data_IF_072456111061
#
_entry.id   IF_072456111061
#
_cell.length_a   1.000
_cell.length_b   1.000
_cell.length_c   1.000
_cell.angle_alpha   90.00
_cell.angle_beta   90.00
_cell.angle_gamma   90.00
#
_symmetry.space_group_name_H-M   'P 1'
#
loop_
_entity.id
_entity.type
_entity.pdbx_description
1 polymer ?
#
# COMPACT_ATOMS: atom_id res chain seq x y z
N UNK A 1 26.80 -3.95 -18.00
CA UNK A 1 25.55 -4.79 -17.36
C UNK A 1 25.56 -5.09 -15.85
N UNK A 2 25.05 -3.59 -15.49
CA UNK A 2 24.16 -4.21 -14.09
C UNK A 2 23.18 -4.52 -14.04
N UNK A 3 22.76 -6.22 -13.74
CA UNK A 3 21.14 -6.49 -13.94
C UNK A 3 20.54 -5.74 -12.29
N UNK A 4 19.42 -5.06 -12.99
CA UNK A 4 18.61 -4.99 -11.86
C UNK A 4 18.08 -5.13 -11.02
N UNK A 5 17.86 -6.15 -10.20
CA UNK A 5 17.27 -6.90 -9.07
C UNK A 5 15.60 -6.02 -8.74
N UNK A 6 14.86 -6.87 -8.73
CA UNK A 6 13.52 -6.60 -7.85
C UNK A 6 13.24 -7.73 -6.36
N UNK A 7 12.62 -7.35 -6.11
CA UNK A 7 12.35 -7.92 -4.29
C UNK A 7 11.03 -7.54 -4.37
N UNK A 8 9.91 -8.30 -3.67
CA UNK A 8 8.66 -8.00 -3.41
C UNK A 8 8.38 -8.41 -2.10
N UNK A 9 7.64 -7.67 -1.72
CA UNK A 9 7.49 -7.53 0.16
C UNK A 9 5.82 -7.41 0.25
N UNK A 10 5.33 -8.60 0.97
CA UNK A 10 3.93 -8.67 0.86
C UNK A 10 3.42 -7.98 1.89
N UNK A 11 2.32 -7.32 1.86
CA UNK A 11 1.43 -6.12 2.45
C UNK A 11 0.54 -6.70 3.42
N UNK A 12 0.46 -7.72 4.37
CA UNK A 12 -1.06 -7.71 4.98
C UNK A 12 -1.67 -9.05 3.95
N UNK A 13 -2.90 -9.37 4.35
CA UNK A 13 -3.76 -10.28 3.78
C UNK A 13 -5.15 -9.64 3.38
N UNK A 14 -6.13 -10.50 2.97
CA UNK A 14 -7.43 -10.03 2.82
C UNK A 14 -8.19 -9.42 3.69
N UNK A 15 -8.96 -8.36 4.07
CA UNK A 15 -9.27 -7.44 5.12
C UNK A 15 -10.49 -6.14 3.98
N UNK A 16 -11.46 -6.54 5.21
CA UNK A 16 -12.94 -5.88 4.87
C UNK A 16 -13.29 -4.87 5.94
N UNK A 17 -13.17 -3.75 5.32
CA UNK A 17 -13.63 -2.43 5.98
C UNK A 17 -14.96 -1.55 5.45
N UNK A 18 -15.73 -0.68 6.67
CA UNK A 18 -16.65 -0.15 6.19
C UNK A 18 -16.38 1.43 6.32
N UNK A 19 -15.06 1.13 7.10
CA UNK A 19 -15.00 2.93 7.99
C UNK A 19 -14.71 4.20 6.78
N UNK A 20 -15.17 4.76 6.98
CA UNK A 20 -15.06 6.44 6.79
C UNK A 20 -13.62 7.76 6.99
N UNK A 21 -12.88 6.60 8.24
CA UNK A 21 -11.77 6.87 8.73
C UNK A 21 -10.50 5.91 8.25
N UNK A 22 -9.33 6.36 8.39
CA UNK A 22 -8.16 5.50 7.49
C UNK A 22 -8.47 4.53 8.78
N UNK A 23 -8.04 3.09 8.80
CA UNK A 23 -7.77 2.17 9.42
C UNK A 23 -6.57 1.49 9.24
N UNK A 24 -5.89 0.78 9.41
CA UNK A 24 -4.66 0.20 9.62
C UNK A 24 -5.49 -1.42 9.07
N UNK A 25 -4.49 -2.17 8.08
CA UNK A 25 -4.95 -3.68 7.60
C UNK A 25 -3.77 -4.02 9.16
N UNK A 26 -4.45 -4.89 9.79
CA UNK A 26 -3.82 -6.15 11.31
C UNK A 26 -2.38 -6.44 10.95
N UNK A 27 -2.05 -6.83 9.46
CA UNK A 27 -1.38 -7.83 9.44
C UNK A 27 -0.17 -7.23 8.40
N UNK A 28 -0.25 -6.03 8.04
CA UNK A 28 0.46 -5.29 7.10
C UNK A 28 1.84 -4.71 7.13
N UNK A 29 1.95 -5.19 8.24
CA UNK A 29 3.51 -4.18 9.13
C UNK A 29 4.90 -4.88 8.78
N UNK A 30 5.45 -3.89 8.01
CA UNK A 30 6.79 -4.35 7.15
C UNK A 30 8.02 -3.43 8.05
N UNK A 31 9.02 -3.86 8.54
CA UNK A 31 10.08 -2.91 8.52
C UNK A 31 11.08 -2.54 7.05
N UNK A 32 11.26 -1.65 7.03
CA UNK A 32 12.31 -1.41 5.82
C UNK A 32 13.37 -0.60 5.94
N UNK A 33 14.52 -0.76 5.97
CA UNK A 33 15.36 0.04 5.97
C UNK A 33 15.89 0.43 4.12
N UNK A 34 15.43 1.46 3.38
CA UNK A 34 15.29 1.14 2.36
C UNK A 34 17.00 1.42 1.65
N UNK A 35 18.07 1.85 2.42
CA UNK A 35 19.10 2.32 1.83
C UNK A 35 20.03 1.15 2.72
N UNK A 36 19.77 0.53 3.61
CA UNK A 36 20.65 -0.46 4.18
C UNK A 36 20.77 -1.76 3.58
N UNK A 37 18.96 -2.49 3.25
CA UNK A 37 18.81 -3.16 2.65
C UNK A 37 18.91 -3.56 1.05
N UNK A 38 19.00 -2.23 0.48
CA UNK A 38 19.23 -2.12 -1.13
C UNK A 38 19.48 -1.13 -1.81
N UNK A 39 20.43 -0.62 -0.93
CA UNK A 39 21.17 0.50 -1.46
C UNK A 39 20.48 1.95 -1.74
N UNK A 40 21.36 2.90 -2.17
CA UNK A 40 20.93 4.23 -1.86
C UNK A 40 20.50 4.19 -3.55
N UNK A 41 20.58 3.51 -4.57
CA UNK A 41 19.73 3.64 -5.94
C UNK A 41 18.36 3.02 -5.85
N UNK A 42 18.05 2.18 -5.25
CA UNK A 42 17.00 1.59 -4.72
C UNK A 42 15.58 2.53 -5.31
N UNK A 43 15.05 2.16 -6.14
CA UNK A 43 13.39 2.40 -6.26
C UNK A 43 12.23 1.28 -5.94
N UNK A 44 11.16 2.91 -5.07
CA UNK A 44 10.19 1.85 -4.55
C UNK A 44 8.71 2.11 -4.98
N UNK A 45 7.95 1.23 -5.37
CA UNK A 45 6.80 1.32 -5.92
C UNK A 45 5.67 0.45 -4.22
N UNK A 46 4.48 0.76 -5.07
CA UNK A 46 3.47 -0.16 -4.03
C UNK A 46 2.56 -0.70 -4.62
N UNK A 47 1.46 -1.65 -4.64
CA UNK A 47 0.08 -2.16 -5.78
C UNK A 47 -0.45 -2.88 -4.58
N UNK A 48 -1.50 -2.76 -4.42
CA UNK A 48 -2.35 -3.83 -3.94
C UNK A 48 -4.36 -4.12 -4.77
N UNK A 49 -4.56 -5.12 -4.63
CA UNK A 49 -5.96 -5.52 -5.18
C UNK A 49 -7.00 -4.47 -4.41
N UNK A 50 -8.14 -4.09 -4.92
CA UNK A 50 -9.41 -3.46 -4.17
C UNK A 50 -10.58 -3.95 -4.76
N UNK A 51 -11.37 -3.89 -4.27
CA UNK A 51 -13.03 -4.05 -4.76
C UNK A 51 -13.94 -3.03 -3.86
N UNK A 52 -14.85 -2.94 -4.16
CA UNK A 52 -15.88 -2.09 -3.73
C UNK A 52 -17.59 -2.96 -3.84
N UNK A 53 -18.14 -3.05 -2.76
CA UNK A 53 -19.23 -4.00 -2.66
C UNK A 53 -20.21 -3.65 -3.42
N UNK A 54 -21.20 -4.12 -4.17
CA UNK A 54 -22.38 -4.02 -5.23
C UNK A 54 -21.94 -2.75 -6.38
N UNK A 55 -20.47 -2.36 -6.59
CA UNK A 55 -19.78 -1.69 -7.67
C UNK A 55 -20.17 0.13 -6.91
N UNK A 56 -20.69 0.29 -5.73
CA UNK A 56 -21.07 1.94 -5.70
C UNK A 56 -20.36 2.19 -4.41
N UNK A 57 -19.52 3.39 -5.04
CA UNK A 57 -18.50 4.06 -4.07
C UNK A 57 -17.33 3.67 -4.36
N UNK A 58 -16.18 4.06 -3.69
CA UNK A 58 -15.19 4.46 -3.38
C UNK A 58 -13.70 3.98 -2.42
N UNK A 59 -13.23 2.91 -2.83
CA UNK A 59 -12.14 2.44 -1.75
C UNK A 59 -10.81 3.29 -2.25
N UNK A 60 -10.64 3.54 -0.70
CA UNK A 60 -8.95 4.14 -0.60
C UNK A 60 -7.70 3.23 -0.15
N UNK A 61 -6.81 3.10 -0.56
CA UNK A 61 -5.78 2.61 0.18
C UNK A 61 -4.19 3.28 0.06
N UNK A 62 -3.85 3.22 1.32
CA UNK A 62 -2.66 4.14 1.18
C UNK A 62 -0.93 3.38 2.26
N UNK A 63 -0.12 3.64 1.99
CA UNK A 63 0.82 3.27 3.16
C UNK A 63 0.86 4.63 4.06
N UNK A 64 1.04 3.65 4.93
CA UNK A 64 1.23 5.06 6.41
C UNK A 64 2.58 4.56 7.23
N UNK A 65 3.28 5.64 7.38
CA UNK A 65 4.94 5.12 8.33
C UNK A 65 4.28 4.96 9.86
N UNK A 66 4.37 4.19 10.41
CA UNK A 66 3.78 4.04 11.70
C UNK A 66 5.28 4.24 12.85
N UNK A 67 6.71 4.61 12.20
CA UNK A 67 7.80 5.64 13.24
C UNK A 67 7.25 6.79 12.76
N UNK A 68 7.33 7.24 12.17
CA UNK A 68 7.18 8.96 11.44
C UNK A 68 5.62 9.77 11.97
N UNK A 69 5.20 8.39 12.13
CA UNK A 69 3.39 8.91 11.86
C UNK A 69 2.71 9.92 11.01
N UNK A 70 3.42 9.07 9.83
CA UNK A 70 2.66 10.75 8.56
C UNK A 70 2.58 9.21 7.24
N UNK A 71 1.46 9.66 6.71
CA UNK A 71 0.98 9.11 5.54
C UNK A 71 2.54 9.09 4.92
N UNK A 72 2.66 7.91 3.49
CA UNK A 72 3.73 8.11 2.63
C UNK A 72 3.35 8.87 1.13
N UNK A 73 4.06 9.86 0.93
CA UNK A 73 3.73 10.72 0.15
C UNK A 73 3.17 9.81 -1.37
N UNK A 74 2.47 10.28 -1.97
CA UNK A 74 2.07 9.54 -3.38
C UNK A 74 1.58 8.19 -3.39
N UNK A 75 1.49 7.57 -2.04
CA UNK A 75 1.30 6.16 -2.03
C UNK A 75 -0.52 6.22 -1.88
N UNK A 76 -1.27 7.07 -1.90
CA UNK A 76 -3.11 6.74 -2.20
C UNK A 76 -2.85 6.21 -3.54
N UNK A 77 -3.78 5.15 -3.65
CA UNK A 77 -4.48 4.51 -4.85
C UNK A 77 -5.78 4.55 -4.36
N UNK A 78 -6.74 4.34 -5.43
CA UNK A 78 -8.17 4.25 -5.38
C UNK A 78 -9.24 4.01 -6.61
N UNK A 79 -10.29 3.08 -6.48
CA UNK A 79 -10.62 2.61 -7.19
C UNK A 79 -12.05 3.14 -6.91
N UNK A 80 -12.96 3.41 -7.86
CA UNK A 80 -14.44 3.40 -7.99
C UNK A 80 -15.20 2.18 -9.00
N UNK A 81 -16.32 2.34 -8.16
CA UNK A 81 -17.24 1.42 -9.19
C UNK A 81 -16.94 0.07 -9.67
N UNK A 82 -16.20 -0.80 -8.77
CA UNK A 82 -15.66 -1.97 -9.25
C UNK A 82 -15.62 -3.01 -8.09
N UNK A 83 -17.03 -4.03 -8.68
CA UNK A 83 -17.56 -5.20 -8.45
C UNK A 83 -16.22 -6.16 -8.30
N UNK A 84 -15.77 -6.14 -8.98
CA UNK A 84 -14.37 -7.42 -8.95
C UNK A 84 -13.37 -6.26 -8.65
N UNK A 85 -12.02 -7.38 -7.86
CA UNK A 85 -10.81 -6.79 -7.71
C UNK A 85 -9.72 -6.09 -8.76
N UNK A 86 -9.43 -4.92 -8.39
CA UNK A 86 -8.74 -3.81 -9.64
C UNK A 86 -7.42 -4.31 -8.84
N UNK A 87 -6.43 -4.62 -9.58
CA UNK A 87 -5.35 -4.02 -8.86
C UNK A 87 -4.59 -2.89 -9.63
N UNK A 88 -3.85 -2.21 -8.28
CA UNK A 88 -3.57 -0.75 -8.70
C UNK A 88 -2.44 -0.64 -8.16
N UNK A 89 -1.36 0.31 -8.71
CA UNK A 89 0.10 0.56 -8.52
C UNK A 89 0.50 1.87 -8.50
N UNK A 90 1.02 2.28 -7.21
CA UNK A 90 1.86 3.60 -7.16
C UNK A 90 2.65 4.01 -8.46
N UNK A 91 3.54 5.06 -8.38
CA UNK A 91 4.56 5.42 -8.62
C UNK A 91 5.65 5.45 -7.86
N UNK A 92 6.71 5.98 -8.06
CA UNK A 92 7.85 5.82 -7.52
C UNK A 92 7.75 6.46 -5.83
N UNK A 93 7.96 6.30 -4.76
CA UNK A 93 7.73 6.70 -3.33
C UNK A 93 8.60 7.24 -2.59
N UNK A 94 8.98 7.79 -1.75
CA UNK A 94 10.07 8.60 -0.71
C UNK A 94 9.93 8.03 0.51
N UNK A 95 10.69 6.69 0.48
CA UNK A 95 10.70 6.14 1.39
C UNK A 95 12.06 6.74 2.49
N UNK A 96 11.39 7.23 3.79
CA UNK A 96 12.17 8.13 4.71
C UNK A 96 13.01 6.76 5.04
N UNK A 97 14.32 7.63 5.07
CA UNK A 97 15.53 7.15 5.44
C UNK A 97 15.84 6.46 6.58
N UNK A 98 16.19 4.90 7.28
CA UNK A 98 16.43 4.60 8.13
C UNK A 98 15.44 3.64 8.40
N UNK A 99 15.15 2.35 9.49
CA UNK A 99 14.40 1.39 9.44
C UNK A 99 13.11 1.69 9.82
N UNK A 100 12.53 1.86 9.05
CA UNK A 100 10.72 2.39 9.38
C UNK A 100 9.74 1.41 9.11
N UNK A 101 9.01 1.66 9.81
CA UNK A 101 7.63 -0.02 10.13
C UNK A 101 6.23 0.99 8.87
N UNK A 102 6.32 0.82 7.90
CA UNK A 102 5.10 0.63 6.81
C UNK A 102 3.87 -0.08 6.86
N UNK A 103 2.67 0.53 6.77
CA UNK A 103 1.34 -0.40 7.47
C UNK A 103 0.78 0.50 6.19
N UNK A 104 -0.51 -0.50 5.75
CA UNK A 104 -1.07 -0.23 4.98
C UNK A 104 -2.95 0.23 5.18
N UNK A 105 -3.26 1.31 4.99
CA UNK A 105 -4.57 2.30 5.74
C UNK A 105 -5.27 2.01 4.50
N UNK A 106 -6.79 1.68 4.88
CA UNK A 106 -7.72 1.49 4.11
C UNK A 106 -8.79 2.48 4.88
N UNK A 107 -9.93 2.84 3.68
CA UNK A 107 -10.59 3.74 4.14
C UNK A 107 -11.93 3.60 2.29
N UNK A 108 -13.04 4.09 3.43
CA UNK A 108 -14.13 3.69 2.58
C UNK A 108 -14.72 4.97 2.24
N UNK A 109 -15.14 5.80 1.27
CA UNK A 109 -15.60 7.51 1.14
C UNK A 109 -16.71 7.45 1.57
N UNK A 110 -17.77 6.17 1.55
CA UNK A 110 -19.35 6.88 1.68
C UNK A 110 -20.21 5.40 2.67
N UNK A 111 -18.98 4.66 3.45
CA UNK A 111 -19.44 3.44 3.89
C UNK A 111 -19.71 1.94 3.89
N UNK A 112 -19.55 2.32 1.92
CA UNK A 112 -19.69 0.87 1.44
C UNK A 112 -18.69 -0.31 1.95
N UNK A 113 -18.79 -1.12 1.73
CA UNK A 113 -17.88 -2.03 2.23
C UNK A 113 -16.78 -2.21 0.67
N UNK A 114 -15.49 -2.06 1.69
CA UNK A 114 -14.28 -2.47 0.91
C UNK A 114 -13.53 -3.53 1.21
N UNK A 115 -13.07 -4.04 0.12
CA UNK A 115 -12.54 -5.44 0.65
C UNK A 115 -11.11 -5.15 -0.34
N UNK A 116 -10.22 -5.20 0.94
CA UNK A 116 -9.00 -5.08 0.18
C UNK A 116 -8.32 -6.81 0.18
N UNK A 117 -7.48 -7.51 -1.27
CA UNK A 117 -7.43 -8.54 -1.56
C UNK A 117 -5.72 -8.97 -1.35
N UNK A 118 -5.43 -8.10 -0.82
CA UNK A 118 -3.85 -8.00 -0.45
C UNK A 118 -3.10 -7.23 -1.53
N UNK A 119 -1.42 -6.62 -0.93
CA UNK A 119 -0.61 -6.11 -1.57
C UNK A 119 0.72 -6.34 -1.57
N UNK A 120 1.84 -5.59 -2.00
CA UNK A 120 2.95 -5.67 -1.77
C UNK A 120 3.54 -4.56 -2.42
N UNK A 121 4.66 -4.33 -1.52
CA UNK A 121 6.07 -3.29 -1.98
C UNK A 121 6.38 -3.94 -3.02
N UNK A 122 7.49 -3.55 -3.87
CA UNK A 122 7.96 -3.77 -5.03
C UNK A 122 9.45 -2.97 -5.15
N UNK A 123 10.37 -3.23 -4.89
CA UNK A 123 11.40 -2.74 -4.83
C UNK A 123 12.71 -3.25 -5.57
N UNK A 124 13.08 -2.16 -6.47
CA UNK A 124 13.70 -2.45 -7.56
C UNK A 124 15.29 -1.45 -7.36
N UNK A 125 16.69 -2.41 -7.62
CA UNK A 125 18.00 -1.92 -6.84
C UNK A 125 19.12 -2.75 -7.48
#
# INVERSE_FOLDING_TARGET
DTSVKTTYIPMGSSTIVTSTDWVDVPDSGVYIDLERDYGKSAKVSWEASLKVAHGNGKAFARLYDDTNKIAVDYSEITTENNVNFKQLSSGNLPFWRGRNLYKVQLKSLNSFEITYGGGKIKVSY
#
